data_IF_478165552290
#
_entry.id   IF_478165552290
#
_cell.length_a   1.000
_cell.length_b   1.000
_cell.length_c   1.000
_cell.angle_alpha   90.00
_cell.angle_beta   90.00
_cell.angle_gamma   90.00
#
_symmetry.space_group_name_H-M   'P 1'
#
loop_
_entity.id
_entity.type
_entity.pdbx_description
1 polymer ?
#
# COMPACT_ATOMS: atom_id res chain seq x y z
N UNK A 1 -1.03 15.78 -12.18
CA UNK A 1 -0.93 15.62 -11.22
C UNK A 1 1.03 16.04 -10.94
N UNK A 2 2.10 15.26 -11.44
CA UNK A 2 3.20 14.96 -11.47
C UNK A 2 3.98 16.71 -11.66
N UNK A 3 3.30 16.38 -13.21
CA UNK A 3 3.98 17.71 -14.04
C UNK A 3 3.09 18.99 -12.94
N UNK A 4 1.72 19.33 -12.79
CA UNK A 4 1.25 20.25 -12.92
C UNK A 4 1.45 20.83 -11.02
N UNK A 5 2.32 20.06 -10.39
CA UNK A 5 2.23 20.13 -8.96
C UNK A 5 4.20 20.38 -8.67
N UNK A 6 4.89 20.00 -10.11
CA UNK A 6 6.25 20.07 -9.71
C UNK A 6 6.84 19.03 -9.10
N UNK A 7 6.07 17.53 -8.58
CA UNK A 7 6.54 16.69 -7.79
C UNK A 7 7.40 15.94 -8.39
N UNK A 8 8.50 16.08 -7.33
CA UNK A 8 10.06 15.62 -7.18
C UNK A 8 10.08 14.00 -7.19
N UNK A 9 9.63 13.62 -6.28
CA UNK A 9 9.37 12.11 -5.51
C UNK A 9 7.49 11.97 -5.42
N UNK A 10 6.76 10.48 -6.07
CA UNK A 10 6.15 10.19 -6.25
C UNK A 10 5.87 8.67 -5.30
N UNK A 11 5.19 9.21 -4.50
CA UNK A 11 5.39 7.54 -3.16
C UNK A 11 3.63 6.85 -3.23
N UNK A 12 3.30 5.57 -3.24
CA UNK A 12 1.84 5.13 -3.56
C UNK A 12 2.34 3.97 -2.63
N UNK A 13 0.72 3.27 -1.83
CA UNK A 13 0.67 2.40 -1.04
C UNK A 13 0.00 1.52 -2.24
N UNK A 14 0.28 0.24 -2.82
CA UNK A 14 -0.54 -0.76 -3.41
C UNK A 14 -1.40 -1.80 -3.06
N UNK A 15 -1.31 -2.00 -1.97
CA UNK A 15 -1.62 -3.33 -1.24
C UNK A 15 -2.98 -3.82 -1.53
N UNK A 16 -3.83 -3.23 -2.15
CA UNK A 16 -4.81 -3.67 -2.79
C UNK A 16 -4.73 -3.38 -4.54
N UNK A 17 -3.43 -3.34 -5.08
CA UNK A 17 -3.89 -3.07 -6.61
C UNK A 17 -4.14 -4.17 -7.53
N UNK A 18 -3.90 -5.55 -7.48
CA UNK A 18 -4.13 -6.50 -8.01
C UNK A 18 -5.55 -7.25 -7.68
N UNK A 19 -6.90 -6.84 -8.13
CA UNK A 19 -8.25 -7.33 -7.80
C UNK A 19 -8.47 -7.52 -6.35
N UNK A 20 -8.05 -6.20 -6.01
CA UNK A 20 -8.34 -5.67 -4.25
C UNK A 20 -7.40 -6.20 -3.30
N UNK A 21 -6.02 -7.09 -3.93
CA UNK A 21 -4.91 -7.48 -3.07
C UNK A 21 -3.91 -7.89 -3.47
N UNK A 22 -3.01 -7.57 -2.77
CA UNK A 22 -1.25 -7.20 -3.19
C UNK A 22 -0.97 -6.83 -3.95
N UNK A 23 -0.29 -7.39 -5.49
CA UNK A 23 0.36 -6.45 -6.45
C UNK A 23 1.18 -7.59 -7.44
N UNK A 24 0.53 -8.00 -8.39
CA UNK A 24 1.31 -8.38 -9.82
C UNK A 24 2.60 -7.77 -10.44
N UNK A 25 3.48 -8.72 -10.75
CA UNK A 25 4.60 -7.97 -11.62
C UNK A 25 4.39 -6.95 -12.79
N UNK A 26 2.64 -7.14 -13.27
CA UNK A 26 2.36 -6.44 -14.61
C UNK A 26 1.85 -5.27 -14.15
N UNK A 27 1.04 -5.17 -12.84
CA UNK A 27 0.60 -3.78 -12.34
C UNK A 27 1.56 -3.70 -11.31
N UNK A 28 2.71 -3.73 -10.95
CA UNK A 28 3.96 -3.10 -10.76
C UNK A 28 4.51 -2.02 -12.24
N UNK A 29 4.66 -2.85 -12.84
CA UNK A 29 4.85 -2.04 -14.27
C UNK A 29 4.20 -0.95 -14.24
N UNK A 30 3.10 -1.30 -14.77
CA UNK A 30 2.29 -0.15 -15.17
C UNK A 30 2.17 0.73 -14.44
N UNK A 31 2.00 0.72 -12.71
CA UNK A 31 1.80 1.86 -12.01
C UNK A 31 3.52 2.54 -11.94
N UNK A 32 4.49 1.94 -12.26
CA UNK A 32 6.01 2.44 -12.28
C UNK A 32 5.88 3.06 -13.60
N UNK A 33 5.29 2.63 -14.42
CA UNK A 33 4.80 3.38 -16.27
C UNK A 33 3.78 4.68 -15.77
N UNK A 34 3.08 4.94 -15.21
CA UNK A 34 2.21 6.27 -14.58
C UNK A 34 3.04 6.80 -13.85
N UNK A 35 4.19 7.15 -13.15
CA UNK A 35 5.07 7.81 -13.00
C UNK A 35 5.57 8.04 -11.58
N UNK A 36 5.10 6.41 -10.67
CA UNK A 36 4.98 6.39 -9.05
C UNK A 36 6.59 5.96 -9.05
N UNK A 37 7.52 6.31 -7.98
CA UNK A 37 8.64 6.09 -8.16
C UNK A 37 9.24 5.07 -7.14
N UNK A 38 8.17 5.66 -5.80
CA UNK A 38 8.14 4.11 -4.75
C UNK A 38 6.78 4.03 -4.46
N UNK A 39 7.03 2.18 -4.00
CA UNK A 39 5.87 1.52 -3.63
C UNK A 39 6.05 1.20 -2.46
N UNK A 40 4.96 1.35 -1.43
CA UNK A 40 4.52 0.79 -0.15
C UNK A 40 3.46 0.06 -0.06
N UNK A 41 3.25 -1.00 0.93
CA UNK A 41 2.11 -2.08 0.87
C UNK A 41 1.98 -2.19 2.22
N UNK A 42 1.45 -3.19 2.66
CA UNK A 42 0.64 -3.02 3.67
C UNK A 42 0.54 -4.85 3.85
N UNK A 43 -0.64 -5.48 4.89
CA UNK A 43 -0.65 -6.77 5.17
C UNK A 43 -1.19 -7.74 4.12
N UNK A 44 -1.40 -7.14 2.83
CA UNK A 44 -1.83 -7.99 1.54
C UNK A 44 -0.82 -7.98 0.31
N UNK A 45 1.02 -7.72 1.18
CA UNK A 45 1.85 -7.68 0.05
C UNK A 45 2.23 -9.25 -0.75
N UNK A 46 1.53 -10.10 0.32
CA UNK A 46 1.85 -11.38 -0.20
C UNK A 46 0.47 -12.83 0.01
N UNK A 47 -0.40 -11.14 -0.38
CA UNK A 47 -1.40 -12.27 -0.52
C UNK A 47 -1.68 -12.92 -2.30
N UNK A 48 -0.69 -12.64 -3.32
CA UNK A 48 -0.35 -12.45 -4.80
C UNK A 48 0.97 -14.01 -4.20
N UNK A 49 1.29 -15.06 -4.71
CA UNK A 49 1.98 -16.09 -4.48
C UNK A 49 3.80 -15.13 -5.03
N UNK A 50 3.02 -14.59 -6.49
CA UNK A 50 4.13 -14.10 -7.65
C UNK A 50 5.11 -13.32 -7.04
N UNK A 51 4.59 -12.19 -5.78
CA UNK A 51 5.09 -10.97 -5.27
C UNK A 51 6.42 -11.33 -4.70
N UNK A 52 5.74 -12.53 -3.86
CA UNK A 52 7.33 -13.19 -3.19
C UNK A 52 8.26 -13.66 -4.16
N UNK A 53 8.38 -14.02 -5.59
CA UNK A 53 9.03 -14.50 -6.12
C UNK A 53 10.22 -12.76 -6.58
N UNK A 54 9.33 -11.95 -7.29
CA UNK A 54 9.69 -11.09 -7.53
C UNK A 54 10.15 -9.65 -6.89
N UNK A 55 10.43 -9.86 -5.48
CA UNK A 55 9.84 -8.27 -4.91
C UNK A 55 11.33 -7.73 -4.50
N UNK A 56 12.25 -9.11 -4.75
CA UNK A 56 13.70 -8.73 -4.50
C UNK A 56 14.54 -8.44 -5.26
N UNK A 57 13.86 -8.58 -6.75
CA UNK A 57 14.20 -7.78 -8.09
C UNK A 57 13.99 -6.00 -8.17
N UNK A 58 13.18 -5.67 -7.66
CA UNK A 58 12.74 -4.13 -7.56
C UNK A 58 13.00 -3.94 -6.14
N UNK A 59 13.65 -2.89 -5.81
CA UNK A 59 13.68 -2.45 -4.13
C UNK A 59 13.48 -1.15 -4.05
N UNK A 60 12.39 -0.86 -5.09
CA UNK A 60 11.09 0.38 -4.79
C UNK A 60 10.10 -0.20 -4.83
N UNK A 61 9.58 -1.47 -4.44
CA UNK A 61 8.88 -2.02 -3.84
C UNK A 61 9.08 -2.63 -2.70
N UNK A 62 8.62 -1.74 -1.13
CA UNK A 62 8.72 -2.35 0.22
C UNK A 62 7.55 -3.09 0.90
N UNK A 63 8.19 -3.87 1.06
CA UNK A 63 7.23 -4.54 2.38
C UNK A 63 7.09 -3.87 3.47
N UNK A 64 6.00 -3.86 4.73
CA UNK A 64 6.43 -3.54 5.64
C UNK A 64 7.47 -4.46 7.00
N UNK A 65 8.79 -3.71 7.52
CA UNK A 65 9.97 -4.09 7.60
C UNK A 65 10.02 -4.48 9.22
N UNK A 66 8.48 -4.28 9.84
CA UNK A 66 8.37 -5.04 11.03
C UNK A 66 7.73 -6.26 11.08
N UNK A 67 6.76 -6.92 9.77
CA UNK A 67 6.28 -7.96 9.32
C UNK A 67 7.23 -9.12 9.21
N UNK A 68 6.96 -10.42 9.56
CA UNK A 68 7.31 -11.75 9.42
C UNK A 68 8.66 -11.74 8.71
N UNK A 69 10.09 -11.36 9.69
CA UNK A 69 11.58 -11.55 8.82
C UNK A 69 11.90 -12.21 8.05
N UNK A 70 10.87 -13.22 8.14
CA UNK A 70 11.82 -14.44 6.61
C UNK A 70 10.93 -14.15 5.47
N UNK A 71 10.16 -13.18 5.34
CA UNK A 71 9.43 -12.56 4.30
C UNK A 71 10.43 -11.74 3.47
N UNK A 72 10.49 -12.11 2.22
CA UNK A 72 11.46 -11.13 0.86
C UNK A 72 11.13 -9.71 0.82
N UNK A 73 12.08 -8.61 -0.10
CA UNK A 73 11.88 -7.79 -0.23
C UNK A 73 12.28 -6.95 0.45
N UNK A 74 12.63 -5.67 0.52
CA UNK A 74 12.76 -4.69 1.06
C UNK A 74 11.94 -3.65 2.12
N UNK A 75 12.11 -3.61 3.80
CA UNK A 75 11.19 -2.55 4.05
C UNK A 75 11.24 -1.30 3.81
N UNK A 76 12.36 -0.77 3.42
CA UNK A 76 12.98 0.77 3.37
C UNK A 76 14.01 0.87 2.01
N UNK A 77 14.10 2.18 1.60
CA UNK A 77 15.22 2.29 0.64
C UNK A 77 15.12 4.08 1.21
N UNK A 78 16.30 4.10 0.31
CA UNK A 78 17.23 5.74 0.67
C UNK A 78 17.63 6.34 -0.67
N UNK A 79 17.07 6.98 -0.85
CA UNK A 79 16.71 7.43 -2.40
C UNK A 79 17.64 8.73 -2.07
N UNK A 80 17.96 9.49 -3.18
CA UNK A 80 18.99 10.96 -3.07
C UNK A 80 17.64 12.08 -3.92
N UNK A 81 16.99 13.06 -3.92
CA UNK A 81 16.16 13.69 -4.47
C UNK A 81 16.16 15.06 -4.83
N UNK A 82 16.88 16.03 -5.66
CA UNK A 82 17.72 17.22 -5.75
C UNK A 82 18.80 17.77 -4.32
N UNK A 83 19.83 16.57 -4.64
CA UNK A 83 20.70 16.57 -3.36
C UNK A 83 20.52 16.00 -2.22
N UNK A 84 19.53 16.35 -1.79
CA UNK A 84 19.19 15.54 0.06
C UNK A 84 18.57 14.15 -0.29
N UNK A 85 19.54 13.37 0.81
CA UNK A 85 18.60 12.12 1.26
C UNK A 85 17.39 12.27 1.76
N UNK A 86 16.86 10.95 0.97
CA UNK A 86 15.19 10.46 1.98
C UNK A 86 15.21 9.19 2.12
N UNK A 87 15.00 9.27 3.05
CA UNK A 87 14.49 7.17 3.55
C UNK A 87 13.00 7.12 3.64
N UNK A 88 12.58 6.49 3.00
CA UNK A 88 11.23 6.03 2.99
C UNK A 88 11.16 4.44 3.95
N UNK A 89 9.70 4.45 4.61
CA UNK A 89 10.34 3.14 5.48
C UNK A 89 8.83 2.64 5.70
N UNK A 90 8.38 1.76 5.20
CA UNK A 90 7.04 0.62 5.08
C UNK A 90 6.84 0.36 6.42
N UNK A 91 5.89 0.32 7.27
CA UNK A 91 5.79 -0.13 8.89
C UNK A 91 3.93 -0.75 9.05
N UNK A 92 4.15 -1.58 9.62
CA UNK A 92 1.99 -1.89 10.02
C UNK A 92 2.26 -1.93 11.40
N UNK A 93 0.56 -1.29 11.71
CA UNK A 93 0.49 -1.71 13.32
C UNK A 93 0.45 -2.80 13.53
N UNK A 94 0.13 -2.71 15.00
CA UNK A 94 -0.02 -4.08 15.60
C UNK A 94 -1.72 -4.17 16.33
N UNK A 95 -2.10 -3.46 16.46
CA UNK A 95 -3.60 -3.29 16.61
C UNK A 95 -4.91 -3.95 15.52
N UNK A 96 -5.61 -5.20 16.51
CA UNK A 96 -6.65 -5.49 15.52
C UNK A 96 -5.92 -6.83 14.53
N UNK A 97 -5.05 -6.73 14.39
CA UNK A 97 -4.31 -7.91 13.48
C UNK A 97 -3.49 -8.97 13.92
N UNK A 98 -4.19 -10.39 13.48
CA UNK A 98 -3.26 -11.27 13.62
C UNK A 98 -1.66 -11.32 13.32
N UNK A 99 -1.27 -12.02 14.41
CA UNK A 99 0.43 -12.18 14.43
C UNK A 99 0.52 -10.86 14.74
N UNK A 100 0.86 -9.93 15.68
CA UNK A 100 1.17 -8.85 15.68
C UNK A 100 2.70 -8.58 15.84
N UNK A 101 2.77 -7.59 14.42
CA UNK A 101 4.31 -7.27 14.12
C UNK A 101 5.04 -6.82 15.27
N UNK A 102 6.54 -6.52 15.58
CA UNK A 102 7.58 -5.86 16.14
C UNK A 102 6.97 -4.15 16.06
N UNK A 103 6.77 -3.68 17.52
CA UNK A 103 6.43 -2.72 17.87
C UNK A 103 7.10 -1.28 16.99
N UNK A 104 6.29 -0.54 16.07
CA UNK A 104 6.23 0.57 14.84
C UNK A 104 7.02 1.50 15.60
N UNK A 105 6.73 1.90 17.38
CA UNK A 105 6.49 3.07 17.49
C UNK A 105 8.20 3.30 17.74
N UNK A 106 9.58 2.41 17.84
CA UNK A 106 11.14 2.49 17.47
C UNK A 106 11.47 3.32 16.81
N UNK A 107 10.26 3.81 15.16
CA UNK A 107 10.94 4.12 14.53
C UNK A 107 10.51 6.15 13.86
N UNK A 108 9.90 6.13 15.55
CA UNK A 108 9.27 7.93 15.24
C UNK A 108 10.24 8.49 16.02
N UNK A 109 10.40 9.64 15.52
CA UNK A 109 10.92 10.84 16.17
C UNK A 109 10.29 12.06 16.72
N UNK A 110 10.53 12.88 17.60
CA UNK A 110 10.02 14.21 17.65
C UNK A 110 10.01 15.17 16.72
N UNK A 111 8.83 16.16 16.28
CA UNK A 111 8.89 16.56 15.14
C UNK A 111 8.51 16.03 13.87
N UNK A 112 8.12 14.87 13.74
CA UNK A 112 7.41 14.23 12.60
C UNK A 112 6.40 14.40 12.29
N UNK A 113 5.71 15.13 11.01
CA UNK A 113 4.98 15.46 10.71
C UNK A 113 4.04 14.37 10.41
N UNK A 114 2.42 14.40 10.73
CA UNK A 114 1.83 13.00 10.97
C UNK A 114 0.05 13.02 10.51
N UNK A 115 -0.18 12.27 9.51
CA UNK A 115 -1.54 12.20 9.04
C UNK A 115 -1.76 10.73 9.73
N UNK A 116 -3.34 10.52 10.16
CA UNK A 116 -4.03 9.34 10.14
C UNK A 116 -4.16 8.37 9.24
N UNK A 117 -4.57 8.64 8.37
CA UNK A 117 -5.15 8.03 7.12
C UNK A 117 -4.91 9.34 5.74
N UNK A 118 -4.25 8.55 4.78
CA UNK A 118 -4.27 9.03 3.69
C UNK A 118 -5.18 9.25 2.45
N UNK A 119 -6.16 7.86 2.73
CA UNK A 119 -7.39 7.77 2.36
C UNK A 119 -7.19 6.40 1.28
N UNK A 120 -8.39 5.77 0.25
CA UNK A 120 -7.55 5.19 -0.79
C UNK A 120 -7.83 5.76 -2.02
N UNK A 121 -7.52 5.01 -3.21
CA UNK A 121 -7.51 5.48 -4.62
C UNK A 121 -8.07 4.54 -5.27
N UNK A 122 -9.15 4.11 -5.78
CA UNK A 122 -10.42 3.31 -5.98
C UNK A 122 -12.07 3.44 -6.00
N UNK A 123 -12.39 2.53 -6.20
CA UNK A 123 -14.05 2.69 -5.94
C UNK A 123 -14.44 3.50 -5.17
N UNK A 124 -15.51 4.50 -5.85
CA UNK A 124 -15.76 5.64 -4.29
C UNK A 124 -16.95 5.25 -3.60
N UNK A 125 -17.93 4.58 -4.55
CA UNK A 125 -19.16 4.12 -4.39
C UNK A 125 -19.52 2.49 -3.83
N UNK A 126 -18.23 1.77 -3.48
CA UNK A 126 -17.99 0.79 -2.88
C UNK A 126 -17.86 0.89 -1.37
N UNK A 127 -18.18 -0.03 -0.58
CA UNK A 127 -17.72 -0.20 0.71
C UNK A 127 -16.59 -0.39 1.20
N UNK A 128 -15.40 0.47 1.40
CA UNK A 128 -14.00 0.03 1.26
C UNK A 128 -13.75 -0.60 -0.01
N UNK A 129 -13.72 -0.39 -1.09
CA UNK A 129 -13.81 -0.17 -2.26
C UNK A 129 -14.31 -2.12 -2.70
N UNK A 130 -14.98 -2.84 -1.96
CA UNK A 130 -16.09 -3.69 -1.76
C UNK A 130 -17.34 -3.48 -3.11
N UNK A 131 -18.02 -4.07 -3.49
CA UNK A 131 -19.45 -4.10 -3.60
C UNK A 131 -20.16 -4.08 -2.19
N UNK A 132 -20.76 -3.35 -2.07
CA UNK A 132 -21.99 -3.36 -0.99
C UNK A 132 -22.99 -4.72 -0.62
N UNK A 133 -23.05 -4.78 -1.88
CA UNK A 133 -23.98 -6.08 -1.58
C UNK A 133 -23.39 -7.07 -1.25
N UNK A 134 -22.19 -7.37 -1.41
CA UNK A 134 -21.34 -8.52 -0.41
C UNK A 134 -20.92 -8.06 0.38
N UNK A 135 -20.39 -6.71 1.02
CA UNK A 135 -20.32 -6.43 2.38
C UNK A 135 -21.90 -6.66 3.10
N UNK A 136 -23.08 -6.25 2.81
CA UNK A 136 -24.43 -6.14 3.48
C UNK A 136 -24.90 -7.80 3.78
N UNK A 137 -24.60 -8.85 2.76
CA UNK A 137 -24.50 -10.49 3.08
C UNK A 137 -23.87 -10.89 4.02
N UNK A 138 -22.70 -10.60 4.29
CA UNK A 138 -21.58 -11.03 5.23
C UNK A 138 -22.28 -10.44 6.65
N UNK A 139 -22.80 -8.79 6.59
CA UNK A 139 -23.07 -8.46 7.81
C UNK A 139 -24.05 -8.95 8.37
N UNK A 140 -25.24 -9.13 7.48
CA UNK A 140 -26.61 -9.43 7.79
C UNK A 140 -26.95 -11.02 8.32
N UNK A 141 -26.26 -11.59 7.13
CA UNK A 141 -26.35 -12.99 7.45
C UNK A 141 -25.19 -13.98 8.20
N UNK A 142 -24.38 -13.27 8.34
CA UNK A 142 -23.11 -14.20 8.90
C UNK A 142 -22.32 -14.95 7.72
N UNK A 143 -23.00 -15.26 6.62
CA UNK A 143 -22.35 -16.25 5.47
C UNK A 143 -21.20 -15.59 4.95
N UNK A 144 -19.98 -16.56 4.06
CA UNK A 144 -19.11 -16.80 3.25
C UNK A 144 -19.66 -15.94 2.08
N UNK A 145 -19.11 -14.76 1.90
CA UNK A 145 -19.11 -14.29 0.70
C UNK A 145 -17.14 -13.62 0.35
N UNK A 146 -17.28 -13.90 -1.41
CA UNK A 146 -16.56 -13.69 -1.97
C UNK A 146 -16.20 -12.01 -2.22
N UNK A 147 -14.91 -11.55 -1.57
CA UNK A 147 -14.97 -9.97 -1.92
C UNK A 147 -14.90 -9.63 -3.19
N UNK A 148 -15.46 -8.76 -4.07
CA UNK A 148 -15.36 -8.68 -5.13
C UNK A 148 -15.05 -6.84 -5.32
N UNK A 149 -14.14 -6.50 -5.49
CA UNK A 149 -14.19 -4.73 -6.01
C UNK A 149 -15.48 -4.43 -6.63
N UNK A 150 -15.74 -3.08 -5.91
CA UNK A 150 -16.84 -2.30 -6.97
C UNK A 150 -15.82 -1.56 -8.20
N UNK A 151 -17.05 -1.87 -8.87
CA UNK A 151 -16.79 -1.24 -9.92
C UNK A 151 -17.73 0.28 -10.55
N UNK A 152 -17.40 1.17 -10.24
CA UNK A 152 -17.53 2.54 -10.23
C UNK A 152 -16.87 3.80 -10.33
N UNK A 153 -17.24 5.23 -10.22
CA UNK A 153 -16.57 6.24 -10.52
C UNK A 153 -15.22 5.96 -9.17
N UNK A 154 -13.95 6.00 -9.87
CA UNK A 154 -13.11 6.29 -8.78
C UNK A 154 -12.86 7.27 -7.88
N UNK A 155 -12.18 7.35 -6.75
CA UNK A 155 -11.60 8.50 -6.33
C UNK A 155 -10.11 8.30 -6.20
N UNK A 156 -9.23 9.56 -6.22
CA UNK A 156 -7.98 9.54 -5.82
C UNK A 156 -7.56 10.38 -4.35
N UNK A 157 -6.92 9.79 -3.32
CA UNK A 157 -6.49 10.49 -2.21
C UNK A 157 -5.08 10.33 -1.97
N UNK A 158 -4.66 11.77 -1.79
CA UNK A 158 -3.17 11.97 -1.20
C UNK A 158 -2.97 12.93 -0.06
N UNK A 159 -1.55 13.42 -0.12
CA UNK A 159 -0.78 14.37 0.17
C UNK A 159 0.07 15.24 -0.45
N UNK A 160 0.50 16.31 -0.83
CA UNK A 160 1.57 16.60 -1.46
C UNK A 160 2.27 17.38 -0.12
N UNK A 161 3.82 17.51 -0.29
CA UNK A 161 4.67 17.67 1.05
C UNK A 161 5.66 18.50 0.42
#
# INVERSE_FOLDING_TARGET
LKKEQEIDLTIANVENTTHGKGISRKHYQELKNCGIDIMTSGNHIFAIEETRKYINDVPDLLRPVNSNPYHPGPGTILTKIKGKKIRITNLIGNNFMPNAPENPYSAFEKGTGFITDLGMTGPYGGIIGAKPEVIFQRAKYGLPAKMTPAEDNGQFNGVIL
#
